data_IF_454389503168
#
_entry.id   IF_454389503168
#
_cell.length_a   1.000
_cell.length_b   1.000
_cell.length_c   1.000
_cell.angle_alpha   90.00
_cell.angle_beta   90.00
_cell.angle_gamma   90.00
#
_symmetry.space_group_name_H-M   'P 1'
#
loop_
_entity.id
_entity.type
_entity.pdbx_description
1 polymer ?
#
# COMPACT_ATOMS: atom_id res chain seq x y z
N UNK A 1 -12.10 23.85 -16.47
CA UNK A 1 -11.32 22.79 -16.96
C UNK A 1 -11.15 21.79 -15.61
N UNK A 2 -11.68 20.70 -15.11
CA UNK A 2 -12.44 19.44 -14.35
C UNK A 2 -10.55 19.11 -13.28
N UNK A 3 -10.34 19.22 -12.45
CA UNK A 3 -8.99 18.71 -11.45
C UNK A 3 -9.37 17.82 -11.12
N UNK A 4 -9.32 16.38 -12.20
CA UNK A 4 -9.10 15.19 -12.32
C UNK A 4 -7.43 15.03 -11.61
N UNK A 5 -7.55 15.14 -10.23
CA UNK A 5 -6.39 14.59 -9.66
C UNK A 5 -5.73 13.12 -9.83
N UNK A 6 -4.48 12.87 -10.28
CA UNK A 6 -3.47 11.80 -10.32
C UNK A 6 -3.93 10.98 -8.88
N UNK A 7 -4.88 11.03 -8.65
CA UNK A 7 -4.96 10.05 -7.72
C UNK A 7 -6.08 8.82 -8.43
N UNK A 8 -5.51 8.96 -9.29
CA UNK A 8 -6.70 7.40 -10.14
C UNK A 8 -5.22 7.06 -11.09
N UNK A 9 -4.71 6.06 -10.57
CA UNK A 9 -3.20 5.25 -10.99
C UNK A 9 -2.42 5.63 -10.61
N UNK A 10 -1.89 5.81 -9.78
CA UNK A 10 -0.59 5.36 -9.01
C UNK A 10 0.18 3.87 -10.40
N UNK A 11 0.61 4.61 -11.46
CA UNK A 11 0.63 3.33 -12.15
C UNK A 11 2.03 3.40 -12.71
N UNK A 12 2.60 2.32 -12.59
CA UNK A 12 3.66 1.55 -13.47
C UNK A 12 3.93 2.24 -14.35
N UNK A 13 2.80 2.40 -14.92
CA UNK A 13 3.05 2.74 -16.59
C UNK A 13 3.38 4.28 -16.60
N UNK A 14 2.68 5.29 -15.77
CA UNK A 14 3.74 6.61 -15.34
C UNK A 14 4.94 6.91 -15.50
N UNK A 15 5.84 7.42 -16.81
CA UNK A 15 7.17 7.68 -16.38
C UNK A 15 7.72 8.43 -15.41
N UNK A 16 6.76 9.48 -15.02
CA UNK A 16 7.44 10.03 -13.83
C UNK A 16 6.88 9.15 -12.07
N UNK A 17 6.46 8.35 -12.17
CA UNK A 17 6.07 7.39 -10.89
C UNK A 17 7.35 6.57 -11.39
N UNK A 18 7.70 5.56 -12.53
CA UNK A 18 8.91 4.84 -12.32
C UNK A 18 10.38 5.71 -11.74
N UNK A 19 10.47 6.76 -11.76
CA UNK A 19 11.75 7.58 -11.25
C UNK A 19 10.88 7.75 -10.10
N UNK A 20 10.27 7.90 -9.75
CA UNK A 20 9.96 9.24 -8.07
C UNK A 20 9.64 7.94 -7.05
N UNK A 21 8.99 6.49 -7.44
CA UNK A 21 9.18 5.22 -6.61
C UNK A 21 10.43 4.66 -6.07
N UNK A 22 11.85 4.63 -6.90
CA UNK A 22 12.54 4.55 -6.15
C UNK A 22 13.49 5.20 -5.18
N UNK A 23 12.97 6.53 -5.47
CA UNK A 23 13.56 7.84 -4.81
C UNK A 23 12.26 7.97 -3.30
N UNK A 24 11.37 7.44 -3.29
CA UNK A 24 9.82 7.43 -2.47
C UNK A 24 10.75 6.09 -1.21
N UNK A 25 10.67 4.87 -1.54
CA UNK A 25 11.51 3.90 -1.26
C UNK A 25 12.86 3.69 -0.41
N UNK A 26 13.82 4.73 -1.21
CA UNK A 26 14.93 5.05 -0.36
C UNK A 26 14.69 5.98 0.85
N UNK A 27 14.13 7.25 0.35
CA UNK A 27 13.62 7.80 1.82
C UNK A 27 12.89 7.16 2.90
N UNK A 28 11.95 6.26 2.51
CA UNK A 28 11.48 5.64 3.39
C UNK A 28 12.36 4.59 4.37
N UNK A 29 12.75 3.75 3.11
CA UNK A 29 14.02 2.98 4.05
C UNK A 29 15.45 3.25 4.22
N UNK A 30 15.80 4.52 4.64
CA UNK A 30 16.73 5.23 5.28
C UNK A 30 15.71 5.85 6.57
N UNK A 31 14.56 6.23 6.43
CA UNK A 31 13.64 6.82 7.83
C UNK A 31 13.47 5.55 8.45
N UNK A 32 13.43 4.46 7.97
CA UNK A 32 12.91 3.12 8.94
C UNK A 32 14.18 2.51 9.43
N UNK A 33 15.51 2.99 9.01
CA UNK A 33 16.94 2.90 10.34
C UNK A 33 16.68 3.35 11.08
N UNK A 34 16.61 4.65 10.95
CA UNK A 34 16.53 5.67 11.99
C UNK A 34 15.69 5.49 13.22
N UNK A 35 14.82 4.79 12.77
CA UNK A 35 13.37 4.71 13.73
C UNK A 35 13.44 3.50 14.85
N UNK A 36 13.22 4.18 16.09
CA UNK A 36 13.33 2.82 17.16
C UNK A 36 12.13 1.94 16.41
N UNK A 37 12.31 0.83 16.99
CA UNK A 37 12.22 -0.68 16.01
C UNK A 37 10.67 -0.72 16.93
N UNK A 38 10.78 -0.28 18.23
CA UNK A 38 9.20 -0.58 19.16
C UNK A 38 8.67 0.34 18.41
N UNK A 39 8.77 1.42 17.91
CA UNK A 39 7.34 2.51 17.18
C UNK A 39 7.20 1.77 15.68
N UNK A 40 7.45 1.20 14.61
CA UNK A 40 7.27 0.84 13.92
C UNK A 40 6.42 -0.77 14.23
N UNK A 41 6.98 -1.37 15.58
CA UNK A 41 5.88 -1.83 15.79
C UNK A 41 4.48 -1.87 16.92
N UNK A 42 4.61 -1.09 17.39
CA UNK A 42 3.04 -0.46 17.51
C UNK A 42 2.26 0.19 16.80
N UNK A 43 2.52 0.76 15.46
CA UNK A 43 1.66 1.24 14.22
C UNK A 43 1.61 0.02 13.41
N UNK A 44 2.33 -1.34 13.41
CA UNK A 44 1.70 -2.11 13.04
C UNK A 44 0.89 -2.79 14.15
N UNK A 45 0.69 -2.99 15.40
CA UNK A 45 -0.31 -3.35 16.52
C UNK A 45 -1.46 -2.05 16.14
N UNK A 46 -1.42 -1.09 15.52
CA UNK A 46 -2.62 0.04 15.40
C UNK A 46 -3.50 -0.56 14.41
N UNK A 47 -2.52 -0.96 13.35
CA UNK A 47 -3.00 -1.13 12.51
C UNK A 47 -3.70 -2.30 12.07
N UNK A 48 -3.34 -3.72 12.59
CA UNK A 48 -4.09 -4.72 13.24
C UNK A 48 -5.43 -4.11 13.94
N UNK A 49 -5.38 -3.35 14.76
CA UNK A 49 -6.54 -3.38 15.37
C UNK A 49 -7.35 -2.65 15.01
N UNK A 50 -7.18 -1.94 13.91
CA UNK A 50 -7.87 -1.03 13.07
C UNK A 50 -8.37 -1.63 12.00
N UNK A 51 -7.90 -2.94 11.45
CA UNK A 51 -8.35 -3.38 10.34
C UNK A 51 -9.63 -3.80 10.12
N UNK A 52 -10.58 -4.16 11.26
CA UNK A 52 -11.83 -4.95 11.61
C UNK A 52 -12.71 -3.34 11.33
N UNK A 53 -12.39 -2.45 10.84
CA UNK A 53 -13.46 -1.23 11.08
C UNK A 53 -13.14 -0.98 9.15
N UNK A 54 -12.09 -1.76 7.99
CA UNK A 54 -12.19 -1.33 7.05
C UNK A 54 -13.44 -2.05 6.21
N UNK A 55 -13.92 -3.37 7.08
CA UNK A 55 -14.87 -4.09 6.24
C UNK A 55 -16.23 -3.67 5.80
N UNK A 56 -16.82 -3.07 7.07
CA UNK A 56 -17.95 -1.80 6.47
C UNK A 56 -17.47 -1.04 5.22
N UNK A 57 -17.12 -0.75 5.26
CA UNK A 57 -16.62 -0.18 3.53
C UNK A 57 -16.04 -0.52 2.17
N UNK A 58 -15.40 -1.91 2.76
CA UNK A 58 -15.04 -2.78 1.37
C UNK A 58 -17.03 -3.54 1.40
N UNK A 59 -17.53 -4.11 2.15
CA UNK A 59 -18.95 -4.06 2.15
C UNK A 59 -19.52 -3.56 1.06
N UNK A 60 -19.91 -2.09 1.88
CA UNK A 60 -20.08 -0.91 1.63
C UNK A 60 -20.20 -0.77 -0.62
N UNK A 61 -19.21 -0.41 -0.82
CA UNK A 61 -18.66 -0.63 -2.36
C UNK A 61 -19.12 -1.48 -2.71
N UNK A 62 -19.05 -2.45 -2.29
CA UNK A 62 -19.50 -4.01 -2.81
C UNK A 62 -21.07 -4.12 -2.55
N UNK A 63 -21.74 -3.48 -1.94
CA UNK A 63 -23.21 -3.81 -2.23
C UNK A 63 -24.50 -3.78 -3.07
N UNK A 64 -23.68 -3.11 -4.49
CA UNK A 64 -24.85 -3.86 -5.81
C UNK A 64 -24.41 -5.48 -6.03
N UNK A 65 -22.78 -5.31 -6.02
CA UNK A 65 -22.49 -6.76 -6.33
C UNK A 65 -23.12 -8.06 -5.68
N UNK A 66 -23.13 -7.82 -4.40
CA UNK A 66 -24.19 -8.48 -3.31
C UNK A 66 -25.54 -8.81 -3.56
N UNK A 67 -25.81 -7.77 -4.06
CA UNK A 67 -27.41 -7.03 -4.38
C UNK A 67 -27.96 -7.76 -5.13
N UNK A 68 -26.78 -8.45 -6.54
CA UNK A 68 -27.59 -8.96 -7.44
C UNK A 68 -27.33 -10.44 -7.51
N UNK A 69 -26.28 -10.43 -6.33
CA UNK A 69 -25.79 -12.33 -5.74
C UNK A 69 -27.03 -12.80 -5.08
N UNK A 70 -28.15 -11.71 -4.73
CA UNK A 70 -29.01 -12.05 -3.49
C UNK A 70 -30.29 -12.36 -4.11
N UNK A 71 -30.42 -11.25 -5.16
CA UNK A 71 -31.72 -11.18 -6.06
C UNK A 71 -31.56 -12.39 -6.89
N UNK A 72 -30.84 -13.35 -7.26
CA UNK A 72 -30.37 -14.14 -8.68
C UNK A 72 -30.64 -15.71 -7.46
N UNK A 73 -30.00 -15.78 -6.39
CA UNK A 73 -29.74 -16.59 -5.41
C UNK A 73 -31.52 -16.65 -5.03
N UNK A 74 -32.35 -15.53 -4.22
CA UNK A 74 -33.90 -15.79 -4.00
C UNK A 74 -34.37 -16.43 -5.36
N UNK A 75 -34.69 -16.04 -6.67
CA UNK A 75 -35.25 -16.18 -7.56
C UNK A 75 -35.26 -17.92 -7.75
N UNK A 76 -33.64 -18.69 -7.74
CA UNK A 76 -33.53 -19.82 -7.67
C UNK A 76 -33.08 -20.52 -6.36
N UNK A 77 -33.81 -20.17 -5.09
CA UNK A 77 -33.46 -21.22 -4.12
C UNK A 77 -33.87 -22.35 -4.29
N UNK A 78 -35.15 -22.81 -4.90
CA UNK A 78 -36.04 -24.16 -4.43
C UNK A 78 -34.86 -25.07 -5.92
N UNK A 79 -34.80 -24.49 -6.65
CA UNK A 79 -33.27 -25.56 -7.44
C UNK A 79 -31.77 -25.51 -6.68
N UNK A 80 -31.62 -24.81 -5.55
CA UNK A 80 -30.59 -25.08 -5.01
C UNK A 80 -31.06 -25.27 -3.58
N UNK A 81 -31.85 -25.96 -2.65
CA UNK A 81 -32.16 -26.31 -1.86
C UNK A 81 -31.10 -27.21 -0.87
N UNK A 82 -30.75 -28.63 -1.45
CA UNK A 82 -29.67 -29.52 -0.98
C UNK A 82 -28.14 -28.32 -0.70
N UNK A 83 -28.08 -27.55 -1.65
CA UNK A 83 -26.49 -26.25 -1.23
C UNK A 83 -26.71 -25.09 -1.31
N UNK A 84 -28.01 -24.47 -0.88
CA UNK A 84 -28.35 -23.28 -0.61
C UNK A 84 -27.25 -22.39 0.33
N UNK A 85 -26.65 -22.98 1.14
CA UNK A 85 -25.86 -22.13 1.86
C UNK A 85 -24.13 -22.02 1.63
N UNK A 86 -23.69 -23.32 0.31
CA UNK A 86 -22.78 -23.44 -0.37
C UNK A 86 -22.91 -22.30 -1.51
N UNK A 87 -23.94 -22.34 -1.91
CA UNK A 87 -24.01 -21.09 -3.52
C UNK A 87 -24.09 -19.96 -2.77
N UNK A 88 -24.45 -19.52 -1.49
CA UNK A 88 -24.26 -18.45 -0.91
C UNK A 88 -22.72 -17.87 -0.39
N UNK A 89 -22.46 -18.89 0.37
CA UNK A 89 -20.85 -18.73 0.90
C UNK A 89 -19.88 -18.22 -0.37
N UNK A 90 -19.57 -19.54 -1.11
CA UNK A 90 -19.15 -19.02 -2.39
C UNK A 90 -19.69 -17.86 -3.22
N UNK A 91 -20.25 -17.48 -3.62
CA UNK A 91 -21.26 -16.31 -3.72
C UNK A 91 -20.56 -15.32 -3.25
N UNK A 92 -20.63 -14.95 -1.96
CA UNK A 92 -20.06 -14.20 -1.42
C UNK A 92 -18.75 -14.21 -1.20
N UNK A 93 -17.73 -15.16 -1.08
CA UNK A 93 -16.51 -15.31 -1.31
C UNK A 93 -15.72 -14.88 -2.59
N UNK A 94 -17.07 -15.17 -3.81
CA UNK A 94 -16.39 -14.87 -4.95
C UNK A 94 -16.35 -13.19 -5.11
N UNK A 95 -17.26 -12.68 -4.82
CA UNK A 95 -17.34 -11.44 -4.62
C UNK A 95 -16.23 -10.98 -3.57
N UNK A 96 -16.17 -11.17 -2.74
CA UNK A 96 -14.86 -10.75 -2.27
C UNK A 96 -13.67 -10.84 -1.92
N UNK A 97 -13.19 -12.27 -2.41
CA UNK A 97 -12.34 -12.56 -2.64
C UNK A 97 -10.99 -11.94 -2.53
N UNK A 98 -10.98 -11.43 -3.57
CA UNK A 98 -9.80 -10.27 -3.55
C UNK A 98 -9.42 -9.56 -2.56
N UNK A 99 -10.87 -8.85 -1.90
CA UNK A 99 -10.35 -8.06 -0.53
C UNK A 99 -9.91 -9.07 0.62
N UNK A 100 -10.62 -10.18 0.56
CA UNK A 100 -9.94 -11.09 1.87
C UNK A 100 -8.60 -11.15 1.56
N UNK A 101 -7.88 -11.71 0.67
CA UNK A 101 -6.60 -11.71 0.01
C UNK A 101 -5.78 -10.73 0.57
N UNK A 102 -6.09 -9.41 0.21
CA UNK A 102 -5.20 -8.18 0.15
C UNK A 102 -5.64 -8.03 1.82
N UNK A 103 -6.61 -8.40 2.88
CA UNK A 103 -6.39 -7.99 3.90
C UNK A 103 -5.95 -8.87 4.93
N UNK A 104 -5.79 -10.13 4.06
CA UNK A 104 -5.27 -11.15 4.91
C UNK A 104 -3.48 -11.11 4.73
N UNK A 105 -3.32 -10.82 3.32
CA UNK A 105 -1.92 -10.59 3.34
C UNK A 105 -1.40 -9.41 4.21
N UNK A 106 -2.36 -7.78 4.19
CA UNK A 106 -1.84 -6.59 5.29
C UNK A 106 -1.70 -7.14 6.70
N UNK A 107 -2.60 -7.90 7.62
CA UNK A 107 -2.66 -8.48 8.37
C UNK A 107 -1.12 -9.35 8.73
N UNK A 108 -1.42 -10.18 7.78
CA UNK A 108 0.11 -11.01 8.09
C UNK A 108 1.47 -10.02 7.71
N UNK A 109 1.64 -9.36 6.93
CA UNK A 109 2.38 -8.40 6.84
C UNK A 109 3.25 -7.67 8.39
N UNK A 110 1.93 -6.92 9.18
CA UNK A 110 1.98 -6.12 10.01
C UNK A 110 2.23 -7.47 11.02
N UNK A 111 1.96 -8.55 11.42
CA UNK A 111 1.87 -9.62 12.57
C UNK A 111 3.33 -9.67 12.42
N UNK A 112 3.87 -9.75 10.92
CA UNK A 112 5.38 -10.12 11.13
C UNK A 112 6.39 -9.00 11.48
N UNK A 113 6.11 -7.75 11.09
CA UNK A 113 6.33 -6.62 11.63
C UNK A 113 6.48 -6.43 13.64
N UNK A 114 5.35 -6.75 13.41
CA UNK A 114 4.98 -6.81 15.25
C UNK A 114 5.66 -8.21 16.27
N UNK A 115 5.82 -9.12 15.20
CA UNK A 115 6.16 -10.21 15.99
C UNK A 115 7.40 -9.85 16.20
N UNK A 116 8.22 -9.28 15.07
CA UNK A 116 9.94 -9.18 14.85
C UNK A 116 10.17 -7.93 15.89
N UNK A 117 9.07 -7.32 16.40
CA UNK A 117 9.31 -5.70 17.16
C UNK A 117 9.97 -4.49 15.98
N UNK A 118 9.63 -5.17 14.79
CA UNK A 118 10.13 -3.72 13.34
C UNK A 118 11.22 -4.34 12.73
N UNK A 119 11.91 -5.24 13.21
CA UNK A 119 12.87 -5.69 12.53
C UNK A 119 13.35 -6.20 11.31
N UNK A 120 12.27 -7.07 10.92
CA UNK A 120 11.21 -7.48 9.88
C UNK A 120 11.74 -6.08 8.70
N UNK A 121 10.86 -4.98 9.01
CA UNK A 121 10.75 -4.01 7.83
C UNK A 121 12.31 -3.57 7.68
N UNK A 122 12.82 -3.30 8.86
CA UNK A 122 14.58 -2.77 9.02
C UNK A 122 15.42 -3.96 8.33
N UNK A 123 15.23 -4.93 7.95
CA UNK A 123 16.34 -6.20 7.33
C UNK A 123 15.40 -6.05 5.72
N UNK A 124 14.59 -5.55 5.37
CA UNK A 124 13.82 -5.67 4.31
C UNK A 124 14.37 -4.25 3.85
N UNK A 125 14.28 -3.50 4.31
CA UNK A 125 14.70 -1.75 4.18
C UNK A 125 16.74 -1.77 4.12
N UNK A 126 16.98 -2.30 4.38
CA UNK A 126 18.62 -2.46 4.63
C UNK A 126 18.96 -3.38 3.13
N UNK A 127 18.51 -4.38 3.34
CA UNK A 127 18.38 -5.40 2.03
C UNK A 127 17.92 -4.52 0.56
N UNK A 128 17.14 -3.75 0.70
CA UNK A 128 16.69 -2.92 -0.45
C UNK A 128 17.80 -1.88 -0.65
N UNK A 129 18.53 -1.03 0.31
CA UNK A 129 19.88 -0.46 0.69
C UNK A 129 20.83 -0.96 -0.41
N UNK A 130 21.23 -1.93 0.38
CA UNK A 130 22.49 -2.97 0.22
C UNK A 130 22.18 -3.35 -1.43
N UNK A 131 21.28 -3.14 -2.56
CA UNK A 131 21.58 -3.65 -3.67
C UNK A 131 20.69 -5.42 -3.72
N UNK A 132 20.28 -5.86 -2.72
CA UNK A 132 19.72 -7.15 -2.29
C UNK A 132 18.73 -7.40 -3.59
N UNK A 133 18.92 -7.63 -4.37
CA UNK A 133 17.90 -8.01 -5.74
C UNK A 133 16.31 -8.75 -5.66
N UNK A 134 16.00 -9.82 -4.67
CA UNK A 134 15.54 -10.18 -3.59
C UNK A 134 14.40 -9.30 -3.20
N UNK A 135 15.11 -8.44 -2.48
CA UNK A 135 14.62 -7.81 -1.20
C UNK A 135 14.22 -5.91 -2.29
N UNK A 136 14.47 -5.81 -2.91
CA UNK A 136 14.21 -4.62 -3.95
C UNK A 136 13.04 -4.77 -4.60
N UNK A 137 12.89 -6.16 -5.73
CA UNK A 137 11.69 -6.90 -6.00
C UNK A 137 10.32 -7.16 -4.92
N UNK A 138 10.83 -7.29 -3.69
CA UNK A 138 9.36 -7.95 -2.74
C UNK A 138 9.07 -6.41 -2.04
N UNK A 139 9.90 -5.67 -2.14
CA UNK A 139 9.67 -3.80 -1.30
C UNK A 139 9.16 -3.03 -2.41
N UNK A 140 8.60 -3.46 -3.84
CA UNK A 140 8.64 -2.73 -4.69
C UNK A 140 7.16 -3.64 -5.17
N UNK A 141 6.66 -4.81 -4.62
CA UNK A 141 5.52 -5.28 -4.70
C UNK A 141 4.32 -4.96 -3.91
N UNK A 142 3.24 -5.21 -4.83
CA UNK A 142 1.77 -4.30 -4.26
C UNK A 142 1.64 -3.96 -3.11
N UNK A 143 1.92 -5.80 -2.22
CA UNK A 143 1.44 -5.95 -1.08
C UNK A 143 2.46 -4.69 -0.08
N UNK A 144 3.50 -4.45 -0.05
CA UNK A 144 4.84 -3.80 0.61
C UNK A 144 3.74 -2.45 0.08
N UNK A 145 3.36 -2.12 -0.78
CA UNK A 145 3.38 -0.16 -1.17
C UNK A 145 2.33 0.23 -0.15
N UNK A 146 1.51 -1.17 0.45
CA UNK A 146 0.14 -0.33 1.02
C UNK A 146 1.50 -0.29 2.55
N UNK A 147 2.02 -1.41 3.11
CA UNK A 147 2.99 -1.22 4.19
C UNK A 147 3.67 -0.27 3.75
N UNK A 148 4.28 0.37 3.19
CA UNK A 148 5.25 1.66 3.05
C UNK A 148 4.40 2.84 3.12
N UNK A 149 3.55 2.84 2.63
CA UNK A 149 2.45 3.77 2.50
C UNK A 149 1.59 4.15 3.94
N UNK A 150 1.43 3.40 4.71
CA UNK A 150 0.46 3.23 6.10
C UNK A 150 1.59 3.91 7.23
N UNK A 151 3.24 2.95 7.24
CA UNK A 151 4.44 3.19 8.01
C UNK A 151 5.23 4.35 7.47
N UNK A 152 5.14 5.07 6.45
CA UNK A 152 5.62 6.81 6.55
C UNK A 152 5.43 7.81 7.45
N UNK A 153 4.06 7.24 8.12
CA UNK A 153 3.98 8.18 9.20
C UNK A 153 4.73 8.21 10.45
N UNK A 154 5.05 7.46 10.54
CA UNK A 154 5.97 6.62 11.99
C UNK A 154 7.63 6.89 11.31
N UNK A 155 8.20 7.10 10.36
CA UNK A 155 8.84 7.27 10.30
C UNK A 155 9.59 8.58 10.61
N UNK A 156 11.27 8.94 11.12
CA UNK A 156 11.95 10.13 11.68
C UNK A 156 11.25 11.75 10.69
N UNK A 157 10.44 12.61 11.76
CA UNK A 157 9.93 13.54 10.79
C UNK A 157 10.71 13.79 9.80
N UNK A 158 12.17 14.09 9.62
CA UNK A 158 13.05 14.36 8.60
C UNK A 158 12.79 13.68 7.29
N UNK A 159 13.06 12.34 7.17
CA UNK A 159 12.56 11.70 5.86
C UNK A 159 10.86 11.49 5.62
N UNK A 160 10.18 11.58 6.57
CA UNK A 160 8.48 11.82 6.42
C UNK A 160 8.23 13.18 5.43
N UNK A 161 8.68 14.24 6.23
CA UNK A 161 9.27 15.17 5.55
C UNK A 161 9.31 15.33 4.01
N UNK A 162 10.72 14.49 3.97
CA UNK A 162 10.97 14.76 2.22
C UNK A 162 10.28 13.80 1.51
N UNK A 163 9.79 12.64 2.14
CA UNK A 163 8.70 11.57 1.56
C UNK A 163 7.19 12.39 0.66
N UNK A 164 6.79 13.02 2.40
CA UNK A 164 5.68 13.88 1.12
C UNK A 164 5.68 15.16 0.61
N UNK A 165 7.22 15.61 0.57
CA UNK A 165 7.53 16.65 -0.28
C UNK A 165 7.25 16.01 -1.99
N UNK A 166 8.21 14.54 -2.05
CA UNK A 166 8.60 14.04 -3.42
C UNK A 166 7.20 14.01 -3.94
N UNK A 167 6.02 13.19 -2.91
CA UNK A 167 4.33 12.49 -3.09
C UNK A 167 3.82 13.75 -3.59
N UNK A 168 3.92 14.35 -2.47
CA UNK A 168 3.21 16.02 -3.25
C UNK A 168 3.50 16.52 -4.81
N UNK A 169 4.87 16.86 -4.99
CA UNK A 169 5.25 17.15 -6.23
C UNK A 169 4.60 15.52 -7.62
N UNK A 170 4.67 15.00 -7.44
CA UNK A 170 4.66 14.04 -8.00
C UNK A 170 3.01 14.07 -8.23
N UNK A 171 1.91 14.26 -6.85
CA UNK A 171 0.20 14.35 -7.21
C UNK A 171 -0.11 15.38 -7.71
N UNK A 172 1.60 16.72 -7.81
CA UNK A 172 1.09 18.10 -8.41
C UNK A 172 1.44 17.71 -9.66
N UNK A 173 2.28 16.95 -10.06
CA UNK A 173 3.04 17.19 -11.57
C UNK A 173 2.30 17.42 -12.68
N UNK A 174 0.54 17.62 -12.93
CA UNK A 174 -0.14 17.78 -13.95
C UNK A 174 -0.01 19.31 -14.47
N UNK A 175 0.40 20.06 -13.70
CA UNK A 175 0.98 21.18 -13.95
C UNK A 175 2.67 21.30 -14.50
N UNK A 176 3.33 21.99 -15.44
CA UNK A 176 4.73 21.91 -15.66
C UNK A 176 5.76 22.61 -15.00
N UNK A 177 5.22 22.89 -13.72
CA UNK A 177 6.05 23.75 -12.84
C UNK A 177 6.36 23.00 -11.55
N UNK A 178 4.95 21.89 -11.34
CA UNK A 178 5.56 20.89 -10.93
C UNK A 178 6.42 19.83 -10.98
N UNK A 179 6.15 19.52 -12.67
CA UNK A 179 6.74 17.84 -13.34
C UNK A 179 8.15 18.50 -13.17
N UNK A 180 8.64 19.97 -13.49
CA UNK A 180 10.30 20.55 -13.62
C UNK A 180 10.59 20.01 -11.95
N UNK A 181 9.87 21.06 -11.43
CA UNK A 181 10.63 20.94 -9.79
C UNK A 181 10.73 19.17 -9.24
N UNK A 182 9.98 18.36 -9.55
CA UNK A 182 10.11 16.80 -9.61
C UNK A 182 11.57 17.03 -9.75
N UNK A 183 11.48 16.46 -11.22
CA UNK A 183 12.68 15.87 -11.92
C UNK A 183 13.89 16.57 -11.57
N UNK A 184 14.19 17.85 -10.85
CA UNK A 184 15.28 18.49 -10.36
C UNK A 184 15.13 17.86 -9.22
N UNK A 185 14.30 17.65 -8.66
CA UNK A 185 14.51 17.06 -6.98
C UNK A 185 14.93 15.56 -6.86
N UNK A 186 14.36 14.39 -8.30
CA UNK A 186 14.99 13.73 -8.10
C UNK A 186 16.13 13.46 -8.32
N UNK A 187 16.58 14.15 -9.05
CA UNK A 187 18.06 14.37 -10.05
C UNK A 187 19.43 14.80 -8.96
N UNK A 188 18.56 16.12 -8.13
CA UNK A 188 19.44 16.03 -6.91
C UNK A 188 19.84 14.84 -5.88
N UNK A 189 18.46 14.18 -5.92
CA UNK A 189 18.64 13.18 -5.10
C UNK A 189 19.30 11.64 -4.91
N UNK A 190 19.77 11.49 -6.64
CA UNK A 190 20.23 10.93 -7.52
C UNK A 190 21.72 11.02 -7.23
N UNK A 191 21.78 12.57 -7.39
CA UNK A 191 23.89 12.44 -7.22
C UNK A 191 23.61 12.36 -6.26
N UNK A 192 23.59 12.70 -5.03
CA UNK A 192 23.53 12.83 -3.43
C UNK A 192 23.68 11.38 -3.09
N UNK A 193 23.13 10.05 -3.68
CA UNK A 193 23.50 8.86 -3.34
C UNK A 193 24.88 8.34 -4.21
N UNK A 194 25.23 8.72 -5.01
CA UNK A 194 26.37 8.29 -6.34
C UNK A 194 27.80 9.22 -5.07
N UNK A 195 27.76 9.92 -4.70
CA UNK A 195 28.61 10.24 -3.42
C UNK A 195 28.98 10.34 -1.62
N UNK A 196 28.51 8.66 -2.21
CA UNK A 196 28.43 8.08 -0.38
C UNK A 196 28.85 6.50 -0.76
#
# INVERSE_FOLDING_TARGET
MSVFSKRIVLSADDPLWRKAHPVLLDIFCRGVQETRPARLALHALLNIALSPFVWPVIIARKAIHIAILLAVWWALRDAFAPFESVVLILGITAILYKDIYDELGDVLLHLLVLITRGQFLRWMCSGYLSGTGFRQQWLAAHPMERIVAEMVRVISSRYRDKYNQVMDLYLASNAPYHEGRLEQLLDEYSQSIEEV
#
